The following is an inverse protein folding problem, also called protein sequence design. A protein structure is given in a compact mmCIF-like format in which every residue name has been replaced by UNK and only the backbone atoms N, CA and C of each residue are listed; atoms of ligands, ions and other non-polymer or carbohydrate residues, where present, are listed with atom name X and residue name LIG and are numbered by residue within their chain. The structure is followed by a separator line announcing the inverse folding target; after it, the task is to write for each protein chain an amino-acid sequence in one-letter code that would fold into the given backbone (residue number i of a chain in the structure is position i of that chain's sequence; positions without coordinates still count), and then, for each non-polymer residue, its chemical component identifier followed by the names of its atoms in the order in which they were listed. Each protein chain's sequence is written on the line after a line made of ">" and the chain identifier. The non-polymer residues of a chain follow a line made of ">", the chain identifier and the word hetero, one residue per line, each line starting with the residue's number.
data_IF_804165877591
#
_entry.id   IF_804165877591
#
_cell.length_a   1.000
_cell.length_b   1.000
_cell.length_c   1.000
_cell.angle_alpha   90.00
_cell.angle_beta   90.00
_cell.angle_gamma   90.00
#
_symmetry.space_group_name_H-M   'P 1'
#
loop_
_entity.id
_entity.type
_entity.pdbx_description
1 polymer ?
#
# COMPACT_ATOMS: atom_id res chain seq x y z
N UNK A 1 -15.68 9.92 7.51
CA UNK A 1 -15.34 9.62 6.00
C UNK A 1 -14.57 10.80 5.77
N UNK A 2 -12.81 10.24 5.70
CA UNK A 2 -11.80 11.09 5.40
C UNK A 2 -10.69 10.05 4.63
N UNK A 3 -10.95 10.20 3.48
CA UNK A 3 -10.01 8.98 2.37
C UNK A 3 -9.99 9.25 1.31
N UNK A 4 -11.22 10.34 0.66
CA UNK A 4 -11.65 10.13 -0.39
C UNK A 4 -11.13 11.77 -0.40
N UNK A 5 -10.22 12.75 -1.23
CA UNK A 5 -9.31 11.67 -2.39
C UNK A 5 -7.23 12.68 -2.77
N UNK A 6 -6.61 11.92 -1.30
CA UNK A 6 -5.24 11.94 -1.79
C UNK A 6 -4.59 11.18 -2.72
N UNK A 7 -5.61 9.79 -3.46
CA UNK A 7 -4.79 9.22 -3.93
C UNK A 7 -4.76 9.97 -5.49
N UNK A 8 -5.32 10.86 -6.49
CA UNK A 8 -5.21 11.12 -7.30
C UNK A 8 -4.30 11.73 -7.59
N UNK A 9 -3.19 12.97 -6.88
CA UNK A 9 -2.65 14.01 -6.95
C UNK A 9 -1.00 12.98 -7.49
N UNK A 10 -1.17 11.50 -6.96
CA UNK A 10 0.76 11.04 -7.33
C UNK A 10 0.25 9.91 -8.05
N UNK A 11 -1.17 10.25 -9.15
CA UNK A 11 -1.30 9.59 -10.54
C UNK A 11 0.13 9.62 -11.44
N UNK A 12 1.01 10.74 -11.58
CA UNK A 12 1.78 10.74 -12.60
C UNK A 12 2.82 10.69 -12.53
N UNK A 13 3.01 11.10 -11.27
CA UNK A 13 4.72 10.73 -10.24
C UNK A 13 4.33 10.50 -9.03
N UNK A 14 4.70 9.48 -8.51
CA UNK A 14 5.09 8.79 -7.22
C UNK A 14 6.61 8.78 -6.97
N UNK A 15 6.85 8.76 -5.46
CA UNK A 15 7.80 8.60 -5.27
C UNK A 15 7.72 7.92 -3.30
N UNK A 16 9.15 7.33 -2.85
CA UNK A 16 9.09 6.63 -1.76
C UNK A 16 8.41 8.00 -0.68
N UNK A 17 9.32 9.32 -0.58
CA UNK A 17 8.45 10.27 0.16
C UNK A 17 7.14 10.51 0.15
N UNK A 18 6.61 10.90 -0.74
CA UNK A 18 4.89 10.84 -1.34
C UNK A 18 4.29 9.88 -0.29
N UNK A 19 4.07 8.47 -0.85
CA UNK A 19 4.06 7.77 -0.07
C UNK A 19 3.90 7.41 1.27
N UNK A 20 5.38 7.76 1.53
CA UNK A 20 5.38 7.63 3.33
C UNK A 20 4.49 9.05 4.07
N UNK A 21 4.54 9.42 3.32
CA UNK A 21 3.59 11.25 3.69
C UNK A 21 1.88 10.67 4.04
N UNK A 22 1.59 9.38 2.84
CA UNK A 22 0.38 8.87 2.75
C UNK A 22 0.13 8.05 3.86
N UNK A 23 0.85 7.29 4.08
CA UNK A 23 0.57 6.40 5.25
C UNK A 23 0.40 7.18 6.56
N UNK A 24 1.57 7.96 6.83
CA UNK A 24 1.55 8.86 7.88
C UNK A 24 -0.06 9.78 7.80
N UNK A 25 -0.78 9.80 7.47
CA UNK A 25 -1.59 10.22 7.45
C UNK A 25 -3.10 9.58 7.85
N UNK A 26 -2.49 8.18 7.49
CA UNK A 26 -3.20 7.37 7.27
C UNK A 26 -3.32 6.81 8.76
N UNK A 27 -2.33 6.88 9.34
CA UNK A 27 -2.09 6.86 11.32
C UNK A 27 -0.72 5.95 11.38
N UNK A 28 -0.19 5.41 10.45
CA UNK A 28 1.00 4.51 10.77
C UNK A 28 2.09 5.95 11.23
N UNK A 29 3.38 5.52 11.89
CA UNK A 29 4.07 6.11 12.30
C UNK A 29 5.51 6.09 11.34
N UNK A 30 6.11 7.14 11.48
CA UNK A 30 7.76 7.25 10.27
C UNK A 30 8.01 5.88 10.07
N UNK A 31 8.38 5.16 10.98
CA UNK A 31 9.06 3.45 11.18
C UNK A 31 8.00 2.60 10.12
N UNK A 32 6.99 2.68 10.63
CA UNK A 32 6.09 1.67 9.89
C UNK A 32 5.73 2.29 8.39
N UNK A 33 5.80 3.58 8.04
CA UNK A 33 5.46 3.92 6.87
C UNK A 33 6.72 4.02 6.31
N UNK A 34 7.83 4.24 6.69
CA UNK A 34 9.28 3.39 5.68
C UNK A 34 9.43 1.87 5.51
N UNK A 35 8.80 1.61 6.63
CA UNK A 35 9.00 -0.25 6.11
C UNK A 35 7.86 -0.74 5.05
N UNK A 36 7.10 -0.30 5.52
CA UNK A 36 5.86 -0.54 4.10
C UNK A 36 5.86 -0.09 2.61
N UNK A 37 6.28 1.09 2.69
CA UNK A 37 6.86 1.73 1.47
C UNK A 37 8.37 1.19 0.95
N UNK A 38 9.33 1.03 1.52
CA UNK A 38 10.76 0.19 0.93
C UNK A 38 9.94 -1.25 0.88
N UNK A 39 9.32 -1.97 1.80
CA UNK A 39 8.65 -3.55 0.44
C UNK A 39 7.69 -3.32 -0.30
N UNK A 40 7.26 -2.37 -0.32
CA UNK A 40 6.36 -2.41 -1.68
C UNK A 40 7.51 -1.73 -2.94
N UNK A 41 8.32 -0.75 -2.85
CA UNK A 41 9.23 -0.47 -3.54
C UNK A 41 9.93 -1.63 -4.22
N UNK A 42 10.65 -2.13 -3.16
CA UNK A 42 11.07 -3.91 -3.65
C UNK A 42 10.85 -4.66 -4.58
N UNK A 43 8.78 -4.87 -4.12
CA UNK A 43 8.31 -5.53 -5.22
C UNK A 43 7.82 -4.76 -6.48
N UNK A 44 8.50 -3.53 -7.07
CA UNK A 44 8.04 -2.71 -8.39
C UNK A 44 6.46 -2.06 -7.89
N UNK A 45 5.89 -2.17 -6.95
CA UNK A 45 4.62 -1.57 -6.60
C UNK A 45 4.19 -0.40 -6.15
N UNK A 46 4.83 0.19 -5.96
CA UNK A 46 4.54 1.78 -5.66
C UNK A 46 3.83 2.61 -6.36
N UNK A 47 3.89 2.54 -7.71
CA UNK A 47 3.01 2.49 -8.83
C UNK A 47 1.42 2.62 -8.40
N UNK A 48 1.29 1.84 -7.88
CA UNK A 48 -0.25 1.27 -7.39
C UNK A 48 -0.45 1.90 -6.05
N UNK A 49 0.63 2.80 -5.48
CA UNK A 49 0.07 3.74 -3.94
C UNK A 49 0.13 2.84 -2.86
N UNK A 50 0.49 2.71 -1.97
CA UNK A 50 1.07 2.39 -0.95
C UNK A 50 -0.03 2.45 0.10
N UNK A 51 -1.24 3.29 0.36
CA UNK A 51 -1.97 3.53 1.35
C UNK A 51 -2.71 2.66 0.43
N UNK A 52 -2.95 2.71 -1.17
CA UNK A 52 -3.80 1.98 -1.81
C UNK A 52 -4.26 0.19 -1.46
N UNK A 53 -2.57 -0.23 -1.46
CA UNK A 53 -2.34 -1.22 -1.25
C UNK A 53 -2.67 -1.74 0.38
N UNK A 54 -2.60 -1.37 1.26
CA UNK A 54 -2.60 -1.40 2.53
C UNK A 54 -4.35 -1.46 2.77
N UNK A 55 -5.16 -0.18 2.40
CA UNK A 55 -6.44 -0.37 2.33
C UNK A 55 -7.11 -1.78 1.73
N UNK A 56 -6.45 -2.41 0.16
CA UNK A 56 -6.72 -3.52 -0.53
C UNK A 56 -6.89 -4.53 0.61
N UNK A 57 -5.60 -4.62 0.99
CA UNK A 57 -5.32 -5.92 1.78
C UNK A 57 -6.38 -5.76 2.86
N UNK A 58 -6.51 -4.93 3.65
CA UNK A 58 -7.46 -4.67 4.55
C UNK A 58 -8.83 -5.00 4.68
N UNK A 59 -9.36 -4.71 3.05
CA UNK A 59 -10.81 -5.28 2.78
C UNK A 59 -10.63 -6.47 2.27
N UNK A 60 -9.65 -7.07 1.96
CA UNK A 60 -9.44 -8.28 1.18
C UNK A 60 -9.87 -9.68 2.66
N UNK A 61 -9.15 -8.95 3.42
CA UNK A 61 -8.85 -10.10 4.62
C UNK A 61 -10.14 -9.27 6.06
N UNK A 62 -10.71 -8.77 5.57
CA UNK A 62 -12.17 -8.23 6.12
C UNK A 62 -11.43 -7.39 7.55
N UNK A 63 -10.15 -6.46 7.93
CA UNK A 63 -9.76 -6.37 8.53
C UNK A 63 -9.22 -4.84 9.07
N UNK A 64 -9.28 -4.38 10.19
CA UNK A 64 -9.30 -2.56 10.40
C UNK A 64 -7.55 -2.34 9.46
N UNK A 65 -6.95 -1.21 8.98
CA UNK A 65 -6.36 -1.18 7.94
C UNK A 65 -4.87 -0.72 8.74
N UNK A 66 -4.58 -0.60 9.88
CA UNK A 66 -4.05 -0.41 10.73
C UNK A 66 -2.77 -1.83 11.10
N UNK A 67 -4.31 -2.64 11.55
CA UNK A 67 -3.76 -4.02 11.53
C UNK A 67 -3.30 -4.85 9.92
N UNK A 68 -3.81 -4.54 9.23
CA UNK A 68 -3.03 -5.02 7.24
C UNK A 68 -2.13 -4.38 7.48
N UNK A 69 -1.49 -2.84 7.71
CA UNK A 69 -0.20 -2.46 7.59
C UNK A 69 1.01 -3.46 8.34
N UNK A 70 0.37 -3.45 10.06
CA UNK A 70 1.38 -4.15 10.48
C UNK A 70 1.73 -5.52 10.60
N UNK A 71 0.90 -6.49 10.19
CA UNK A 71 1.21 -7.85 9.48
C UNK A 71 1.68 -7.82 8.20
N UNK A 72 1.41 -6.65 7.25
CA UNK A 72 2.18 -6.48 5.90
C UNK A 72 3.97 -6.54 6.05
N UNK A 73 4.08 -5.38 7.48
CA UNK A 73 5.33 -4.97 7.95
C UNK A 73 6.29 -6.59 8.39
N UNK A 74 5.26 -7.33 9.01
CA UNK A 74 5.42 -8.85 9.66
C UNK A 74 5.95 -9.79 8.65
N UNK A 75 6.04 -9.68 7.17
CA UNK A 75 5.85 -10.28 5.98
C UNK A 75 3.98 -11.14 5.48
N UNK A 76 3.36 -10.93 6.23
CA UNK A 76 2.08 -11.52 5.85
C UNK A 76 1.70 -10.47 4.88
N UNK A 77 0.40 -11.67 3.91
CA UNK A 77 -0.64 -11.08 2.79
C UNK A 77 0.43 -10.37 1.33
N UNK A 78 1.56 -10.76 1.27
CA UNK A 78 2.13 -10.40 0.04
C UNK A 78 2.15 -11.26 -0.66
N UNK A 79 1.45 -12.26 -0.93
CA UNK A 79 1.00 -13.56 -2.13
C UNK A 79 -0.19 -12.53 -2.16
N UNK A 80 -1.02 -12.28 -1.06
CA UNK A 80 -2.21 -11.55 -1.84
C UNK A 80 -2.13 -10.71 -2.52
N UNK A 81 -1.26 -9.52 -1.67
CA UNK A 81 -0.60 -8.20 -2.51
C UNK A 81 -0.10 -8.82 -4.14
N UNK A 82 0.95 -10.18 -4.34
CA UNK A 82 1.47 -9.84 -5.64
C UNK A 82 -0.10 -10.57 -6.62
N UNK A 83 -0.95 -11.14 -6.15
CA UNK A 83 -2.30 -11.79 -6.79
C UNK A 83 -2.93 -10.27 -7.19
N UNK A 84 -3.21 -9.56 -6.18
CA UNK A 84 -4.29 -8.03 -6.78
C UNK A 84 -2.93 -7.52 -7.45
N UNK A 85 -2.43 -7.19 -7.38
CA UNK A 85 -1.75 -5.73 -7.67
C UNK A 85 -0.97 -6.04 -9.27
N UNK A 86 0.02 -7.55 -9.34
CA UNK A 86 0.42 -7.91 -10.24
C UNK A 86 0.19 -8.49 -11.51
N UNK A 87 -0.96 -8.78 -11.48
CA UNK A 87 -1.80 -9.08 -12.22
C UNK A 87 -1.39 -10.15 -12.96
N UNK A 88 -2.29 -11.19 -13.61
CA UNK A 88 -1.77 -12.25 -14.45
C UNK A 88 -1.94 -11.70 -15.97
N UNK A 89 -0.90 -11.48 -16.79
CA UNK A 89 -0.78 -11.64 -18.22
C UNK A 89 -2.03 -12.03 -18.89
N UNK A 90 -2.98 -11.11 -19.05
CA UNK A 90 -3.78 -11.82 -19.98
C UNK A 90 -3.42 -11.23 -21.48
N UNK A 91 -2.66 -12.02 -21.90
CA UNK A 91 -2.06 -12.29 -23.00
C UNK A 91 -3.28 -12.06 -24.00
N UNK A 92 -4.47 -11.34 -24.31
CA UNK A 92 -5.01 -11.84 -25.62
C UNK A 92 -4.67 -10.95 -26.77
#
# INVERSE_FOLDING_TARGET
>A
KVVDPLVELAKTHTSPSIERSVLLRMGFNSLEAKKLVDMIFERGLLGKGAGHIVWRIAKEHNIDYIEAGRRMINGEFWDDVDRIFKGVKKNG
#
